data_IF_469696542465
#
_entry.id   IF_469696542465
#
_cell.length_a   1.000
_cell.length_b   1.000
_cell.length_c   1.000
_cell.angle_alpha   90.00
_cell.angle_beta   90.00
_cell.angle_gamma   90.00
#
_symmetry.space_group_name_H-M   'P 1'
#
loop_
_entity.id
_entity.type
_entity.pdbx_description
1 polymer ?
#
# COMPACT_ATOMS: atom_id res chain seq x y z
N UNK A 1 33.81 21.78 -10.93
CA UNK A 1 32.78 22.87 -11.74
C UNK A 1 32.01 21.91 -11.30
N UNK A 2 30.81 22.95 -11.47
CA UNK A 2 29.54 22.31 -10.94
C UNK A 2 28.69 21.39 -11.88
N UNK A 3 29.07 22.25 -13.08
CA UNK A 3 28.66 21.63 -14.88
C UNK A 3 29.35 20.61 -15.10
N UNK A 4 30.89 19.76 -14.67
CA UNK A 4 31.77 18.78 -15.00
C UNK A 4 31.01 17.90 -14.06
N UNK A 5 30.92 17.95 -12.70
CA UNK A 5 29.85 17.48 -11.80
C UNK A 5 28.58 16.57 -12.34
N UNK A 6 28.32 17.72 -13.18
CA UNK A 6 26.71 17.06 -14.00
C UNK A 6 25.95 17.71 -12.87
N UNK A 7 25.58 18.66 -11.99
CA UNK A 7 24.88 19.17 -11.66
C UNK A 7 23.56 20.49 -12.07
N UNK A 8 24.69 21.02 -12.90
CA UNK A 8 23.89 21.98 -13.78
C UNK A 8 24.64 21.73 -15.26
N UNK A 9 23.44 22.17 -16.12
CA UNK A 9 24.01 22.09 -17.69
C UNK A 9 23.11 23.14 -18.40
N UNK A 10 23.85 23.15 -19.20
CA UNK A 10 23.52 24.75 -20.43
C UNK A 10 22.82 23.65 -21.69
N UNK A 11 21.82 23.89 -21.94
CA UNK A 11 21.02 23.41 -22.65
C UNK A 11 21.58 24.04 -24.20
N UNK A 12 21.80 25.07 -24.20
CA UNK A 12 21.86 26.21 -25.62
C UNK A 12 22.96 26.88 -25.12
N UNK A 13 23.78 27.06 -26.13
CA UNK A 13 24.91 28.26 -25.98
C UNK A 13 24.88 29.84 -25.13
N UNK A 14 23.66 30.41 -25.57
CA UNK A 14 22.84 31.21 -25.31
C UNK A 14 21.64 31.32 -24.13
N UNK A 15 21.78 30.12 -23.66
CA UNK A 15 21.00 30.23 -22.20
C UNK A 15 21.89 30.44 -21.03
N UNK A 16 20.98 30.17 -20.03
CA UNK A 16 21.85 30.10 -18.98
C UNK A 16 21.65 28.97 -18.26
N UNK A 17 22.32 28.37 -16.98
CA UNK A 17 22.20 27.60 -16.29
C UNK A 17 20.71 26.63 -15.93
N UNK A 18 20.82 25.63 -15.85
CA UNK A 18 19.61 24.84 -15.23
C UNK A 18 20.16 23.78 -14.35
N UNK A 19 19.31 23.72 -13.55
CA UNK A 19 19.87 22.51 -12.42
C UNK A 19 18.96 20.89 -13.51
N UNK A 20 20.08 19.87 -13.17
CA UNK A 20 19.67 18.53 -13.37
C UNK A 20 19.16 17.76 -12.40
N UNK A 21 18.47 16.73 -12.75
CA UNK A 21 17.90 16.11 -11.65
C UNK A 21 18.75 15.75 -10.39
N UNK A 22 20.14 15.68 -10.81
CA UNK A 22 21.42 15.64 -9.44
C UNK A 22 21.00 16.81 -8.84
N UNK A 23 21.16 17.85 -9.51
CA UNK A 23 21.16 19.42 -8.69
C UNK A 23 20.20 19.71 -8.14
N UNK A 24 18.99 19.46 -8.44
CA UNK A 24 17.92 19.44 -7.75
C UNK A 24 17.75 18.53 -6.24
N UNK A 25 18.43 17.18 -6.52
CA UNK A 25 18.73 16.07 -5.53
C UNK A 25 19.26 16.58 -4.62
N UNK A 26 20.57 17.11 -4.73
CA UNK A 26 21.93 17.64 -3.56
C UNK A 26 20.40 18.95 -2.82
N UNK A 27 20.08 19.66 -3.64
CA UNK A 27 19.22 21.10 -3.07
C UNK A 27 18.45 20.18 -2.11
N UNK A 28 17.41 19.33 -2.60
CA UNK A 28 16.54 18.54 -1.87
C UNK A 28 16.89 18.19 -0.13
N UNK A 29 18.20 17.61 -0.63
CA UNK A 29 18.69 16.63 0.80
C UNK A 29 19.50 17.47 1.74
N UNK A 30 20.08 18.96 0.72
CA UNK A 30 21.06 20.23 1.77
C UNK A 30 19.43 20.66 2.70
N UNK A 31 18.11 20.56 2.28
CA UNK A 31 16.51 21.38 2.83
C UNK A 31 16.08 20.47 3.60
N UNK A 32 16.32 18.84 3.48
CA UNK A 32 15.80 18.45 4.60
C UNK A 32 16.85 18.22 5.61
N UNK A 33 18.23 17.82 5.47
CA UNK A 33 18.96 18.06 6.42
C UNK A 33 18.93 19.31 7.65
N UNK A 34 18.69 20.82 6.85
CA UNK A 34 18.58 22.07 7.36
C UNK A 34 16.87 22.05 8.26
N UNK A 35 15.38 21.16 7.86
CA UNK A 35 14.31 20.94 8.17
C UNK A 35 14.37 20.26 9.70
N UNK A 36 15.48 19.29 9.37
CA UNK A 36 15.74 17.98 10.50
C UNK A 36 16.29 19.06 11.60
N UNK A 37 17.71 19.69 11.16
CA UNK A 37 17.84 20.08 12.22
C UNK A 37 16.91 21.61 12.99
N UNK A 38 16.51 22.04 11.96
CA UNK A 38 15.63 23.09 12.52
C UNK A 38 14.09 22.54 13.67
N UNK A 39 13.65 20.93 13.39
CA UNK A 39 12.71 20.41 14.15
C UNK A 39 13.43 19.95 15.30
N UNK A 40 14.59 19.72 15.61
CA UNK A 40 15.68 19.53 16.78
C UNK A 40 15.73 20.63 17.63
N UNK A 41 15.59 21.69 16.98
CA UNK A 41 16.00 22.97 17.73
C UNK A 41 14.72 23.37 18.20
N UNK A 42 13.78 23.54 17.48
CA UNK A 42 12.10 23.83 17.85
C UNK A 42 11.30 23.16 18.95
N UNK A 43 11.93 22.17 19.12
CA UNK A 43 10.70 21.67 20.84
C UNK A 43 10.13 22.57 21.87
N UNK A 44 10.65 23.54 21.21
CA UNK A 44 10.16 24.83 22.17
C UNK A 44 9.26 26.08 21.65
N UNK A 45 8.82 26.01 20.47
CA UNK A 45 7.96 26.80 19.72
C UNK A 45 6.86 26.07 19.07
N UNK A 46 5.75 25.60 19.88
CA UNK A 46 5.26 24.78 18.91
C UNK A 46 3.67 25.51 18.55
N UNK A 47 3.26 26.56 19.12
CA UNK A 47 2.24 27.60 18.76
C UNK A 47 1.65 27.62 18.04
N UNK A 48 1.87 27.90 16.77
CA UNK A 48 1.56 28.59 15.54
C UNK A 48 0.74 27.41 14.46
N UNK A 49 1.93 25.82 14.97
CA UNK A 49 1.23 24.85 13.64
C UNK A 49 0.77 24.08 14.82
N UNK A 50 0.24 23.92 15.65
CA UNK A 50 -1.08 23.77 16.52
C UNK A 50 -2.04 23.94 15.95
N UNK A 51 -2.53 25.24 15.57
CA UNK A 51 -3.43 26.06 15.33
C UNK A 51 -4.31 25.28 13.40
N UNK A 52 -2.90 25.01 12.68
CA UNK A 52 -3.39 24.38 11.39
C UNK A 52 -3.91 22.89 12.08
N UNK A 53 -2.80 22.20 12.44
CA UNK A 53 -3.20 20.52 13.10
C UNK A 53 -4.41 20.62 13.16
N UNK A 54 -4.70 22.02 14.42
CA UNK A 54 -5.92 21.73 15.14
C UNK A 54 -7.25 21.98 14.40
N UNK A 55 -7.32 22.79 13.20
CA UNK A 55 -8.09 22.70 12.01
C UNK A 55 -8.03 21.60 11.40
N UNK A 56 -7.38 21.29 10.91
CA UNK A 56 -7.01 19.85 10.42
C UNK A 56 -7.75 18.86 10.86
N UNK A 57 -7.49 18.63 12.39
CA UNK A 57 -8.11 17.69 13.01
C UNK A 57 -9.49 18.07 13.41
N UNK A 58 -10.39 19.22 13.11
CA UNK A 58 -11.62 19.20 13.18
C UNK A 58 -12.07 19.23 12.42
N UNK A 59 -11.63 19.03 10.87
CA UNK A 59 -12.25 18.79 9.91
C UNK A 59 -12.08 16.95 9.57
N UNK A 60 -11.31 16.53 10.27
CA UNK A 60 -11.08 14.68 10.32
C UNK A 60 -11.96 14.31 11.48
N UNK A 61 -12.72 15.05 12.72
CA UNK A 61 -13.39 14.38 14.20
C UNK A 61 -14.62 14.94 13.73
N UNK A 62 -15.25 15.30 12.60
CA UNK A 62 -16.45 15.30 11.94
C UNK A 62 -16.77 13.25 12.13
N UNK A 63 -17.35 13.31 12.64
CA UNK A 63 -17.74 11.58 12.79
C UNK A 63 -17.48 10.46 11.39
N UNK A 64 -16.39 10.32 11.33
CA UNK A 64 -16.22 9.08 10.42
C UNK A 64 -16.29 7.78 10.73
N UNK A 65 -17.26 7.18 10.44
CA UNK A 65 -17.93 5.61 11.25
C UNK A 65 -16.21 4.73 10.18
N UNK A 66 -15.69 4.93 9.40
CA UNK A 66 -14.77 4.15 8.77
C UNK A 66 -13.79 4.67 8.40
N UNK A 67 -12.76 4.03 8.27
CA UNK A 67 -11.34 4.31 7.89
C UNK A 67 -11.08 4.64 6.49
N UNK A 68 -12.12 4.48 5.27
CA UNK A 68 -12.03 4.22 4.06
C UNK A 68 -12.43 5.86 3.85
N UNK A 69 -13.24 6.48 4.39
CA UNK A 69 -13.95 7.95 4.81
C UNK A 69 -12.97 8.72 4.63
N UNK A 70 -12.29 8.44 6.11
CA UNK A 70 -11.01 8.72 6.94
C UNK A 70 -10.18 9.50 5.92
N UNK A 71 -9.14 8.29 5.30
CA UNK A 71 -8.28 8.16 4.28
C UNK A 71 -8.61 9.22 2.94
N UNK A 72 -10.46 9.10 2.48
CA UNK A 72 -10.60 9.68 1.27
C UNK A 72 -10.48 11.31 1.55
N UNK A 73 -10.81 11.62 3.14
CA UNK A 73 -10.65 13.03 3.71
C UNK A 73 -9.81 13.64 3.65
N UNK A 74 -8.61 12.78 4.25
CA UNK A 74 -7.23 13.31 4.10
C UNK A 74 -7.08 13.58 3.22
N UNK A 75 -7.13 12.70 1.77
CA UNK A 75 -6.31 13.08 0.51
C UNK A 75 -6.77 14.12 0.21
N UNK A 76 -7.76 14.78 0.27
CA UNK A 76 -8.94 15.62 -0.12
C UNK A 76 -7.94 17.17 0.36
N UNK A 77 -8.14 16.89 1.74
CA UNK A 77 -7.46 18.05 2.93
C UNK A 77 -5.90 18.04 2.14
N UNK A 78 -5.35 17.43 1.82
CA UNK A 78 -3.84 17.15 1.10
C UNK A 78 -3.82 17.69 0.35
N UNK A 79 -4.64 17.36 -0.90
CA UNK A 79 -4.95 17.78 -2.33
C UNK A 79 -4.91 19.36 -2.09
N UNK A 80 -6.09 19.90 -1.69
CA UNK A 80 -6.33 21.12 -1.26
C UNK A 80 -5.47 22.16 -1.01
N UNK A 81 -4.55 21.76 0.14
CA UNK A 81 -3.54 22.74 0.66
C UNK A 81 -2.35 22.87 -0.22
N UNK A 82 -1.74 21.67 -0.50
CA UNK A 82 -0.54 21.62 -1.36
C UNK A 82 -1.20 21.62 -2.80
N UNK A 83 -1.60 21.79 -3.13
CA UNK A 83 -2.35 22.12 -4.61
C UNK A 83 -1.85 21.00 -5.73
N UNK A 84 -1.35 20.09 -4.84
CA UNK A 84 -0.45 18.54 -6.03
C UNK A 84 -1.95 17.74 -6.37
N UNK A 85 -1.76 16.38 -6.70
CA UNK A 85 -2.24 15.07 -6.96
C UNK A 85 -1.95 14.42 -5.52
N UNK A 86 -2.65 13.96 -4.93
CA UNK A 86 -2.23 13.27 -3.43
C UNK A 86 -3.25 11.57 -3.66
N UNK A 87 -1.86 10.75 -3.13
CA UNK A 87 -2.80 9.45 -3.18
C UNK A 87 -2.50 9.01 -1.77
N UNK A 88 -3.48 8.47 -1.14
CA UNK A 88 -3.16 7.36 0.20
C UNK A 88 -3.27 6.28 -0.17
N UNK A 89 -2.60 5.16 0.31
CA UNK A 89 -3.05 3.73 0.17
C UNK A 89 -3.93 3.35 1.42
N UNK A 90 -4.49 2.60 1.62
CA UNK A 90 -5.30 1.26 2.81
C UNK A 90 -4.28 1.11 3.86
N UNK A 91 -4.00 1.16 4.85
CA UNK A 91 -2.81 0.35 6.01
C UNK A 91 -3.09 -0.86 5.56
N UNK A 92 -1.91 -1.59 5.37
CA UNK A 92 -1.65 -2.74 5.04
C UNK A 92 -1.54 -3.57 6.49
N UNK A 93 -1.99 -4.48 6.82
CA UNK A 93 -2.16 -5.48 7.86
C UNK A 93 -0.81 -6.01 7.60
N UNK A 94 0.44 -6.07 7.76
CA UNK A 94 1.35 -6.67 8.41
C UNK A 94 1.68 -8.42 8.50
N UNK A 95 1.74 -9.60 8.03
CA UNK A 95 1.82 -10.79 8.30
C UNK A 95 0.23 -11.25 8.39
N UNK A 96 -0.82 -11.52 7.44
CA UNK A 96 -1.90 -12.08 7.09
C UNK A 96 -1.98 -13.34 7.70
N UNK A 97 -1.94 -13.84 9.48
CA UNK A 97 -1.90 -14.88 9.48
C UNK A 97 -3.26 -15.52 9.69
N UNK A 98 -3.34 -17.17 9.51
CA UNK A 98 -4.95 -17.83 9.07
C UNK A 98 -5.35 -17.79 10.44
N UNK A 99 -6.69 -17.33 10.96
CA UNK A 99 -7.31 -17.41 12.22
C UNK A 99 -7.88 -18.53 12.69
N UNK A 100 -8.77 -18.48 11.35
CA UNK A 100 -9.24 -20.56 11.32
C UNK A 100 -10.13 -20.08 9.97
N UNK A 101 -10.41 -21.45 9.54
CA UNK A 101 -10.94 -21.97 8.48
C UNK A 101 -12.45 -22.87 9.16
N UNK A 102 -13.71 -22.18 8.42
CA UNK A 102 -15.11 -23.01 8.55
C UNK A 102 -15.50 -23.63 7.61
N UNK A 103 -15.90 -25.27 7.27
CA UNK A 103 -16.39 -25.62 6.33
C UNK A 103 -18.28 -25.55 6.93
N UNK A 104 -18.96 -25.77 6.09
CA UNK A 104 -20.56 -25.61 5.81
C UNK A 104 -20.79 -26.55 4.65
N UNK A 105 -21.51 -27.63 5.05
CA UNK A 105 -22.48 -28.03 3.46
C UNK A 105 -23.10 -27.20 2.91
N UNK A 106 -23.30 -26.41 1.78
CA UNK A 106 -24.50 -25.85 1.26
C UNK A 106 -25.29 -26.02 0.56
N UNK A 107 -24.75 -27.13 -0.28
CA UNK A 107 -26.08 -27.79 -1.40
C UNK A 107 -25.35 -29.35 -1.19
N UNK A 108 -26.04 -30.73 -1.64
CA UNK A 108 -25.19 -31.69 -2.17
C UNK A 108 -24.06 -31.95 -2.73
N UNK A 109 -23.74 -30.86 -3.49
CA UNK A 109 -22.45 -31.09 -4.24
C UNK A 109 -21.46 -29.54 -4.11
N UNK A 110 -22.15 -28.92 -2.91
CA UNK A 110 -21.34 -27.48 -2.90
C UNK A 110 -20.87 -27.56 -0.99
N UNK A 111 -20.14 -27.10 -0.65
CA UNK A 111 -19.16 -26.71 0.47
C UNK A 111 -18.70 -24.68 0.50
N UNK A 112 -19.44 -24.36 1.32
CA UNK A 112 -18.96 -22.80 1.71
C UNK A 112 -17.56 -22.90 2.70
N UNK A 113 -16.40 -22.22 1.99
CA UNK A 113 -15.19 -22.33 2.97
C UNK A 113 -15.30 -20.82 3.55
N UNK A 114 -14.99 -20.39 4.82
CA UNK A 114 -15.01 -19.25 5.31
C UNK A 114 -13.89 -19.41 5.85
N UNK A 115 -13.15 -18.36 5.52
CA UNK A 115 -11.42 -18.22 5.71
C UNK A 115 -11.94 -17.22 6.70
N UNK A 116 -10.64 -16.94 8.01
CA UNK A 116 -11.22 -15.47 9.02
C UNK A 116 -9.47 -15.56 9.05
N UNK A 117 -8.60 -14.42 8.75
CA UNK A 117 -7.42 -13.68 9.26
C UNK A 117 -7.28 -13.44 10.21
N UNK A 118 -6.45 -12.80 10.57
CA UNK A 118 -5.94 -11.75 11.34
C UNK A 118 -6.11 -9.91 10.85
N UNK A 119 -6.69 -9.60 11.36
CA UNK A 119 -7.19 -8.06 10.82
C UNK A 119 -8.61 -8.59 10.64
N UNK A 120 -9.36 -9.46 11.23
CA UNK A 120 -10.78 -9.23 10.86
C UNK A 120 -10.83 -9.75 9.69
N UNK A 121 -10.18 -9.73 8.63
CA UNK A 121 -10.35 -10.18 6.88
C UNK A 121 -11.32 -11.29 6.98
N UNK A 122 -12.46 -11.64 6.29
CA UNK A 122 -13.19 -12.45 6.37
C UNK A 122 -13.28 -12.57 4.53
N UNK A 123 -13.33 -13.91 4.26
CA UNK A 123 -13.04 -14.20 2.67
C UNK A 123 -14.19 -15.76 2.46
N UNK A 124 -14.99 -15.73 1.65
CA UNK A 124 -15.59 -17.13 1.71
C UNK A 124 -15.99 -17.39 0.13
N UNK A 125 -15.55 -18.51 0.17
CA UNK A 125 -15.52 -19.78 -0.98
C UNK A 125 -16.43 -20.36 -1.11
N UNK A 126 -17.27 -21.03 -2.65
CA UNK A 126 -17.78 -21.98 -2.06
C UNK A 126 -17.07 -22.91 -3.39
N UNK A 127 -16.98 -24.13 -2.85
CA UNK A 127 -15.70 -25.48 -3.65
C UNK A 127 -17.09 -26.59 -3.84
N UNK A 128 -17.13 -26.75 -5.51
CA UNK A 128 -17.90 -28.01 -5.44
C UNK A 128 -17.07 -29.08 -5.33
N UNK A 129 -17.95 -30.27 -5.13
CA UNK A 129 -17.71 -31.37 -4.45
C UNK A 129 -18.16 -32.44 -5.52
N UNK A 130 -17.88 -33.71 -5.37
CA UNK A 130 -18.44 -34.58 -6.32
C UNK A 130 -19.55 -35.34 -5.26
N UNK A 131 -19.29 -35.37 -3.97
CA UNK A 131 -20.53 -36.06 -3.63
C UNK A 131 -20.97 -34.95 -2.21
N UNK A 132 -21.74 -35.57 -1.71
CA UNK A 132 -22.22 -34.27 -0.24
C UNK A 132 -21.37 -35.61 0.89
N UNK A 133 -20.62 -34.55 1.53
CA UNK A 133 -19.66 -35.03 3.19
C UNK A 133 -20.71 -35.19 3.68
N UNK A 134 -20.37 -36.48 4.55
CA UNK A 134 -20.93 -36.41 5.77
C UNK A 134 -20.23 -35.62 7.18
N UNK A 135 -21.35 -34.95 7.93
CA UNK A 135 -21.25 -34.09 8.97
C UNK A 135 -19.72 -34.42 9.59
N UNK A 136 -19.29 -35.78 9.78
CA UNK A 136 -18.11 -36.01 10.10
C UNK A 136 -16.86 -35.72 10.13
N UNK A 137 -17.14 -36.27 8.44
CA UNK A 137 -15.76 -35.65 7.18
C UNK A 137 -15.71 -34.37 7.11
N UNK A 138 -16.88 -33.35 7.61
CA UNK A 138 -16.56 -32.40 7.06
C UNK A 138 -16.04 -31.01 8.62
N UNK A 139 -16.28 -32.21 9.97
CA UNK A 139 -16.00 -31.56 11.25
C UNK A 139 -14.05 -32.07 11.14
N UNK A 140 -13.45 -33.45 10.19
CA UNK A 140 -13.05 -33.98 10.92
C UNK A 140 -11.53 -33.03 9.66
N UNK A 141 -12.11 -32.70 8.48
CA UNK A 141 -11.48 -31.57 7.76
C UNK A 141 -11.44 -30.41 8.20
N UNK A 142 -12.15 -29.75 9.74
CA UNK A 142 -12.26 -28.70 9.68
C UNK A 142 -11.43 -28.94 10.88
N UNK A 143 -11.27 -29.59 11.66
CA UNK A 143 -9.97 -30.15 12.50
C UNK A 143 -8.35 -29.56 11.93
N UNK A 144 -8.48 -30.86 10.93
CA UNK A 144 -7.22 -30.87 10.02
C UNK A 144 -6.67 -29.32 9.44
N UNK A 145 -7.75 -28.58 9.11
CA UNK A 145 -7.37 -27.30 8.83
C UNK A 145 -6.66 -26.61 9.90
N UNK A 146 -7.55 -26.82 10.41
CA UNK A 146 -7.18 -25.62 11.89
C UNK A 146 -6.10 -25.75 12.45
N UNK A 147 -6.09 -27.01 12.95
CA UNK A 147 -4.84 -27.60 13.91
C UNK A 147 -3.19 -27.64 12.84
N UNK A 148 -3.90 -27.21 11.61
CA UNK A 148 -2.20 -26.89 10.86
C UNK A 148 -2.03 -26.32 10.36
N UNK A 149 -2.96 -25.50 10.22
CA UNK A 149 -2.37 -23.75 9.32
C UNK A 149 -2.89 -22.91 10.40
N UNK A 150 -3.78 -22.60 11.25
CA UNK A 150 -3.86 -21.40 12.41
C UNK A 150 -2.58 -20.71 12.83
N UNK A 151 -2.39 -19.92 12.97
CA UNK A 151 -1.46 -18.91 13.01
C UNK A 151 -0.29 -18.75 11.97
N UNK A 152 -0.38 -19.48 11.00
CA UNK A 152 0.88 -19.62 9.66
C UNK A 152 0.20 -18.22 9.39
N UNK A 153 1.95 -17.93 8.39
CA UNK A 153 1.57 -16.68 7.51
C UNK A 153 1.58 -17.92 5.89
N UNK A 154 1.22 -17.15 5.05
CA UNK A 154 1.52 -17.95 3.38
C UNK A 154 2.72 -18.57 3.35
N UNK A 155 3.74 -17.54 3.55
CA UNK A 155 5.14 -18.15 3.36
C UNK A 155 5.54 -19.26 4.37
N UNK A 156 4.72 -19.25 5.69
CA UNK A 156 5.57 -20.52 6.78
C UNK A 156 4.42 -21.72 6.12
N UNK A 157 3.07 -22.05 5.08
CA UNK A 157 2.17 -22.63 4.63
C UNK A 157 3.63 -23.61 3.25
N UNK A 158 3.98 -24.00 3.67
CA UNK A 158 5.65 -24.73 3.03
C UNK A 158 4.62 -26.01 2.39
N UNK A 159 5.37 -27.04 1.10
CA UNK A 159 5.30 -28.25 0.81
C UNK A 159 5.34 -29.03 2.07
N UNK A 160 6.36 -29.02 2.73
CA UNK A 160 5.85 -30.33 3.91
C UNK A 160 4.81 -30.22 4.86
N UNK A 161 4.21 -28.65 4.85
CA UNK A 161 2.53 -29.25 5.54
C UNK A 161 2.08 -29.38 5.06
N UNK A 162 1.91 -29.18 3.39
CA UNK A 162 0.96 -29.59 2.31
C UNK A 162 1.04 -31.05 2.30
N UNK A 163 1.95 -31.65 2.09
CA UNK A 163 2.32 -33.53 1.97
C UNK A 163 1.66 -33.67 3.56
N UNK A 164 2.17 -33.22 4.67
CA UNK A 164 1.41 -34.30 5.73
C UNK A 164 -0.64 -33.71 5.66
N UNK A 165 -0.93 -32.92 5.15
CA UNK A 165 -2.55 -32.91 4.95
C UNK A 165 -2.53 -33.65 3.93
N UNK A 166 -1.81 -34.04 2.76
CA UNK A 166 -2.34 -35.00 2.27
C UNK A 166 -2.42 -36.34 2.38
N UNK A 167 -1.53 -36.63 3.61
CA UNK A 167 -1.84 -37.93 3.92
C UNK A 167 -2.99 -38.20 4.84
N UNK A 168 -3.00 -36.79 5.48
CA UNK A 168 -4.10 -37.08 6.54
C UNK A 168 -5.79 -37.08 5.80
N UNK A 169 -6.12 -35.96 4.93
CA UNK A 169 -7.05 -35.88 4.34
C UNK A 169 -7.48 -37.24 3.67
N UNK A 170 -6.87 -37.99 2.71
CA UNK A 170 -7.29 -39.42 1.77
C UNK A 170 -7.82 -39.07 1.50
N UNK A 171 -9.15 -39.70 0.84
CA UNK A 171 -10.19 -39.35 -0.79
C UNK A 171 -10.49 -37.53 -0.38
N UNK A 172 -10.27 -37.15 0.29
CA UNK A 172 -11.00 -35.21 0.56
C UNK A 172 -10.07 -34.11 -0.02
N UNK A 173 -8.61 -34.99 -0.32
CA UNK A 173 -7.84 -34.27 -0.49
C UNK A 173 -7.84 -32.85 -1.52
N UNK A 174 -8.68 -33.16 -2.45
CA UNK A 174 -9.15 -32.55 -3.58
C UNK A 174 -9.87 -31.26 -3.23
N UNK A 175 -10.63 -31.40 -1.64
CA UNK A 175 -11.52 -30.41 -1.29
C UNK A 175 -10.10 -29.40 0.11
N UNK A 176 -9.44 -29.66 0.40
CA UNK A 176 -7.91 -29.67 0.97
C UNK A 176 -7.93 -28.65 -0.22
N UNK A 177 -6.76 -29.14 -1.39
CA UNK A 177 -6.44 -28.04 -2.53
C UNK A 177 -7.09 -27.30 -2.41
N UNK A 178 -8.25 -27.38 -2.78
CA UNK A 178 -9.44 -26.25 -3.09
C UNK A 178 -9.33 -24.97 -2.02
N UNK A 179 -9.66 -25.55 -0.77
CA UNK A 179 -9.51 -24.70 0.27
C UNK A 179 -7.99 -24.05 0.19
N UNK A 180 -7.20 -24.63 0.47
CA UNK A 180 -5.83 -23.87 0.27
C UNK A 180 -5.87 -22.88 -0.69
N UNK A 181 -5.85 -23.20 -1.89
CA UNK A 181 -6.20 -22.20 -3.08
C UNK A 181 -7.09 -21.16 -2.82
N UNK A 182 -8.27 -20.87 -1.77
CA UNK A 182 -8.89 -20.20 -1.57
C UNK A 182 -8.23 -19.51 -0.56
N UNK A 183 -7.49 -19.92 0.40
CA UNK A 183 -6.69 -19.46 1.16
C UNK A 183 -5.32 -18.46 0.75
N UNK A 184 -5.05 -18.99 -0.50
CA UNK A 184 -3.65 -18.14 -1.27
C UNK A 184 -4.75 -16.99 -2.10
N UNK A 185 -5.60 -17.35 -2.19
CA UNK A 185 -6.53 -16.31 -3.00
C UNK A 185 -7.19 -15.24 -2.06
N UNK A 186 -7.45 -15.93 -1.20
CA UNK A 186 -7.73 -14.75 0.16
C UNK A 186 -6.55 -13.48 0.41
N UNK A 187 -5.56 -13.83 0.58
CA UNK A 187 -3.71 -13.46 0.79
C UNK A 187 -3.96 -12.44 -0.16
N UNK A 188 -3.68 -13.31 -1.30
CA UNK A 188 -2.99 -12.59 -2.57
C UNK A 188 -3.94 -11.27 -2.69
N UNK A 189 -5.37 -11.41 -2.97
CA UNK A 189 -6.17 -10.34 -3.22
C UNK A 189 -6.38 -9.28 -2.14
N UNK A 190 -5.37 -9.26 -1.13
CA UNK A 190 -5.23 -8.51 -0.34
C UNK A 190 -4.17 -7.34 -0.89
N UNK A 191 -3.19 -7.77 -2.00
CA UNK A 191 -2.12 -6.79 -2.47
C UNK A 191 -3.17 -6.01 -3.50
N UNK A 192 -3.89 -6.39 -3.71
CA UNK A 192 -5.24 -4.83 -4.21
C UNK A 192 -5.33 -3.87 -3.30
N UNK A 193 -4.21 -3.42 -3.54
CA UNK A 193 -4.07 -1.93 -2.90
C UNK A 193 -5.25 -1.17 -3.12
N UNK A 194 -6.13 -0.68 -2.21
CA UNK A 194 -6.52 0.47 -1.72
C UNK A 194 -6.46 1.62 -1.96
N UNK A 195 -6.18 2.28 -3.08
CA UNK A 195 -5.50 3.59 -3.23
C UNK A 195 -6.52 4.70 -3.64
N UNK A 196 -6.55 5.72 -2.39
CA UNK A 196 -7.57 6.68 -3.00
C UNK A 196 -6.68 7.92 -3.07
N UNK A 197 -7.28 8.67 -4.24
CA UNK A 197 -6.56 9.16 -4.79
C UNK A 197 -7.57 10.91 -4.79
N UNK A 198 -6.95 12.00 -5.08
CA UNK A 198 -7.54 13.67 -4.54
C UNK A 198 -6.74 14.40 -5.61
N UNK A 199 -7.45 15.43 -6.21
CA UNK A 199 -6.45 16.70 -6.28
C UNK A 199 -5.53 16.10 -8.32
N UNK A 200 -6.52 15.29 -8.96
CA UNK A 200 -5.62 15.04 -10.35
C UNK A 200 -5.80 15.70 -10.95
N UNK A 201 -6.73 16.95 -11.05
CA UNK A 201 -7.29 18.48 -11.59
C UNK A 201 -5.74 18.88 -11.47
N UNK A 202 -5.42 19.43 -10.00
CA UNK A 202 -4.48 19.92 -9.63
C UNK A 202 -3.08 20.21 -10.93
N UNK A 203 -2.85 18.99 -11.42
CA UNK A 203 -2.18 18.76 -12.46
C UNK A 203 -2.01 20.08 -13.74
N UNK A 204 -3.22 20.21 -14.17
CA UNK A 204 -3.32 21.07 -15.38
C UNK A 204 -2.69 22.75 -14.44
N UNK A 205 -2.74 22.92 -13.61
CA UNK A 205 -1.67 24.20 -13.02
C UNK A 205 -1.01 24.76 -13.43
N UNK A 206 -0.35 23.53 -13.58
CA UNK A 206 1.90 23.52 -13.95
C UNK A 206 1.70 23.55 -15.78
N UNK A 207 2.46 24.94 -15.68
CA UNK A 207 2.76 24.84 -17.34
C UNK A 207 3.87 23.59 -18.23
N UNK A 208 4.12 22.64 -17.04
CA UNK A 208 5.07 21.82 -17.89
C UNK A 208 4.04 20.73 -18.29
N UNK A 209 3.40 20.67 -17.48
CA UNK A 209 2.10 19.73 -17.70
C UNK A 209 0.82 20.11 -18.55
N UNK A 210 1.22 21.13 -19.45
CA UNK A 210 -0.42 21.87 -20.63
C UNK A 210 -0.56 20.91 -21.95
N UNK A 211 1.25 19.91 -21.81
CA UNK A 211 0.42 19.11 -22.61
C UNK A 211 -0.45 18.17 -22.49
N UNK A 212 -1.58 18.10 -23.29
CA UNK A 212 -2.54 17.57 -22.95
C UNK A 212 -2.45 15.80 -23.24
N UNK A 213 -1.41 15.57 -24.09
CA UNK A 213 -0.74 13.96 -23.97
C UNK A 213 -0.05 13.46 -21.95
N UNK A 214 0.73 14.24 -21.92
CA UNK A 214 1.32 14.20 -20.77
C UNK A 214 0.41 14.07 -19.80
N UNK A 215 -0.40 15.02 -19.61
CA UNK A 215 -1.33 15.35 -18.74
C UNK A 215 -2.04 14.19 -18.34
N UNK A 216 -2.77 13.67 -19.74
CA UNK A 216 -3.77 12.49 -20.01
C UNK A 216 -2.80 11.37 -19.45
N UNK A 217 -1.77 11.12 -20.14
CA UNK A 217 -1.09 9.24 -19.48
C UNK A 217 -0.45 9.80 -17.60
N UNK A 218 0.01 11.19 -17.64
CA UNK A 218 -0.60 11.30 -15.79
C UNK A 218 -1.86 10.69 -15.18
N UNK A 219 -2.68 11.01 -15.61
CA UNK A 219 -3.79 11.18 -14.73
C UNK A 219 -4.39 9.80 -15.05
N UNK A 220 -4.56 8.88 -16.61
CA UNK A 220 -4.17 7.49 -16.67
C UNK A 220 -3.65 6.81 -15.21
N UNK A 221 -2.33 6.82 -15.20
CA UNK A 221 -1.50 6.03 -13.91
C UNK A 221 -1.88 6.32 -12.65
N UNK A 222 -2.52 7.35 -12.59
CA UNK A 222 -3.06 7.59 -11.19
C UNK A 222 -4.31 7.26 -10.93
N UNK A 223 -4.78 6.96 -12.04
CA UNK A 223 -6.52 5.85 -12.07
C UNK A 223 -6.48 4.87 -12.09
N UNK A 224 -5.18 4.30 -12.74
CA UNK A 224 -4.52 2.77 -12.89
C UNK A 224 -3.83 2.60 -11.31
N UNK A 225 -4.42 1.59 -10.58
CA UNK A 225 -4.05 1.46 -9.17
C UNK A 225 -2.73 0.37 -9.28
N UNK A 226 -2.63 -0.35 -10.24
CA UNK A 226 -1.71 -0.98 -10.69
C UNK A 226 0.22 -0.59 -11.31
N UNK A 227 -0.68 0.45 -11.83
CA UNK A 227 1.07 1.57 -12.34
C UNK A 227 1.26 1.54 -11.15
N UNK A 228 0.72 2.48 -9.51
CA UNK A 228 1.06 2.60 -8.69
C UNK A 228 2.19 1.93 -7.57
N UNK A 229 1.70 0.76 -7.75
CA UNK A 229 2.45 -0.27 -6.80
C UNK A 229 3.48 -0.09 -6.98
N UNK A 230 4.73 0.04 -7.80
CA UNK A 230 6.34 0.47 -8.19
C UNK A 230 6.36 1.71 -6.61
N UNK A 231 5.92 2.34 -6.53
CA UNK A 231 6.20 3.43 -5.52
C UNK A 231 5.90 2.66 -4.28
N UNK A 232 5.24 1.76 -3.89
CA UNK A 232 4.64 1.49 -2.84
C UNK A 232 5.54 -0.18 -2.53
N UNK A 233 6.13 -0.52 -3.74
CA UNK A 233 7.30 -1.61 -2.60
C UNK A 233 8.40 -1.73 -2.84
N UNK A 234 9.11 -0.30 -3.26
CA UNK A 234 10.16 0.61 -2.90
C UNK A 234 10.22 0.79 -1.48
N UNK A 235 9.18 1.64 -1.39
CA UNK A 235 9.52 1.71 0.59
C UNK A 235 9.17 0.47 1.25
N UNK A 236 8.80 -0.12 0.77
CA UNK A 236 8.85 -1.87 1.35
C UNK A 236 9.99 -2.56 1.88
N UNK A 237 11.14 -2.10 0.88
CA UNK A 237 12.19 -2.75 0.31
C UNK A 237 13.63 -1.81 1.17
N UNK A 238 12.69 -1.01 0.90
CA UNK A 238 14.15 0.50 1.55
C UNK A 238 14.16 0.17 2.96
N UNK A 239 14.65 -1.23 3.74
CA UNK A 239 15.21 -1.16 5.07
C UNK A 239 16.70 -0.69 4.79
N UNK A 240 17.29 1.05 4.25
CA UNK A 240 18.34 1.23 4.45
C UNK A 240 18.03 1.75 6.08
N UNK A 241 18.98 1.15 6.89
CA UNK A 241 19.53 1.39 8.69
C UNK A 241 19.42 3.15 8.89
N UNK A 242 19.52 3.82 7.89
CA UNK A 242 19.68 5.02 7.88
C UNK A 242 18.64 5.85 7.24
N UNK A 243 17.48 5.71 6.75
CA UNK A 243 16.44 5.88 6.16
C UNK A 243 15.85 6.83 7.51
N UNK A 244 15.17 7.96 7.53
CA UNK A 244 15.26 9.12 8.81
C UNK A 244 13.85 8.46 9.36
N UNK A 245 13.34 8.72 10.68
CA UNK A 245 12.82 8.53 11.65
C UNK A 245 11.32 8.36 11.08
N UNK A 246 11.26 9.19 9.82
CA UNK A 246 9.53 9.71 9.56
C UNK A 246 9.27 8.62 8.26
N UNK A 247 10.24 8.60 7.78
CA UNK A 247 9.55 7.02 6.40
C UNK A 247 9.22 8.09 4.75
N UNK A 248 9.91 9.17 5.31
CA UNK A 248 9.46 9.99 4.17
C UNK A 248 10.80 10.04 3.01
N UNK A 249 10.29 9.90 1.96
CA UNK A 249 10.99 9.79 0.37
C UNK A 249 10.60 10.26 -0.33
N UNK A 250 11.92 11.00 -1.51
CA UNK A 250 11.40 12.22 -2.45
C UNK A 250 12.35 11.48 -3.66
N UNK A 251 11.25 11.19 -4.71
CA UNK A 251 11.62 10.91 -5.78
C UNK A 251 11.89 12.63 -6.63
N UNK A 252 12.96 12.37 -8.00
CA UNK A 252 13.27 13.29 -8.49
C UNK A 252 13.34 13.16 -10.24
N UNK A 253 12.61 13.13 -10.68
CA UNK A 253 12.48 13.00 -12.19
C UNK A 253 12.67 11.01 -12.71
N UNK A 254 14.06 11.21 -12.94
CA UNK A 254 13.90 9.67 -13.39
C UNK A 254 14.30 8.46 -12.45
N UNK A 255 14.59 9.28 -11.15
CA UNK A 255 14.05 8.60 -9.79
C UNK A 255 13.25 7.37 -9.21
N UNK A 256 12.33 7.99 -10.11
CA UNK A 256 10.58 7.38 -9.81
C UNK A 256 10.55 6.10 -10.55
N UNK A 257 10.50 5.09 -9.97
CA UNK A 257 9.85 3.72 -10.22
C UNK A 257 8.95 3.60 -11.50
N UNK A 258 7.87 4.62 -11.00
CA UNK A 258 6.55 4.73 -12.20
C UNK A 258 6.82 5.02 -13.75
N UNK A 259 7.31 5.06 -14.66
CA UNK A 259 8.10 5.88 -16.36
C UNK A 259 6.91 6.97 -16.27
N UNK A 260 5.56 6.79 -15.94
CA UNK A 260 5.26 7.90 -16.85
C UNK A 260 5.11 9.37 -15.82
N UNK A 261 5.85 9.18 -14.21
CA UNK A 261 5.97 10.18 -13.75
C UNK A 261 7.33 10.56 -13.30
N UNK A 262 8.29 10.29 -14.59
CA UNK A 262 10.17 10.81 -15.18
C UNK A 262 9.93 12.05 -14.72
N UNK A 263 8.83 13.33 -15.14
CA UNK A 263 8.46 14.49 -15.75
C UNK A 263 7.95 15.21 -14.19
N UNK A 264 7.69 14.48 -13.05
CA UNK A 264 7.59 15.06 -12.04
C UNK A 264 8.20 14.57 -10.56
N UNK A 265 8.04 15.12 -9.87
CA UNK A 265 8.68 14.61 -8.22
C UNK A 265 7.69 14.37 -7.53
N UNK A 266 8.14 13.00 -6.37
CA UNK A 266 6.90 12.45 -6.51
C UNK A 266 7.12 12.76 -4.50
N UNK A 267 6.67 12.65 -3.29
CA UNK A 267 7.05 12.55 -2.15
C UNK A 267 5.88 12.00 -1.65
N UNK A 268 6.93 10.72 -0.89
CA UNK A 268 6.06 9.66 -0.12
C UNK A 268 6.43 9.76 1.68
N UNK A 269 5.51 9.51 2.08
CA UNK A 269 5.42 9.07 3.87
C UNK A 269 4.68 7.97 3.71
N UNK A 270 5.27 7.39 5.13
CA UNK A 270 4.54 6.61 5.32
C UNK A 270 4.01 6.67 7.15
N UNK A 271 2.71 5.80 7.07
CA UNK A 271 1.55 6.43 8.51
C UNK A 271 1.43 5.10 9.09
N UNK A 272 1.58 4.73 9.78
CA UNK A 272 0.89 3.75 10.79
C UNK A 272 -0.38 4.39 11.67
N UNK A 273 -1.33 3.40 11.66
CA UNK A 273 -2.52 3.21 12.76
C UNK A 273 -1.89 2.72 13.91
N UNK A 274 -2.30 3.38 15.31
CA UNK A 274 -2.15 2.87 16.34
C UNK A 274 -3.27 1.93 16.70
N UNK A 275 -2.96 0.43 17.10
CA UNK A 275 -3.84 -0.42 17.68
C UNK A 275 -5.08 0.30 18.43
N UNK A 276 -6.47 0.43 18.11
CA UNK A 276 -7.46 0.94 18.68
C UNK A 276 -8.96 1.63 17.86
N UNK A 277 -8.37 2.21 16.73
CA UNK A 277 -9.83 2.47 16.09
C UNK A 277 -10.48 1.32 15.23
#
# INVERSE_FOLDING_TARGET
DLEELGYIVQPHTSAGRIPTDKGYRLYVDDLMAQKKQELEDRESKVSDREKEVDSMRDILNEKVDRVEELLQNVAKVLAKDTNYATMITAPQVKGNKLKFVQLSQLESDKILAVIVMEGNIIRNKVIDVSEALSQENILKLIILLNTTLTGLTLEQMNLSIVSKMENQAGEHMQLVKEVLDAIVEAISNEDQLEIYTSGATNIFKYPELSDSVKASKLIYTLEEKQSLSGLIADQQSGKDEEADDHGIQVYIGNETPVASMKDCSVVTATYELQDGL
#
